data_IF_915795069957
#
_entry.id   IF_915795069957
#
_cell.length_a   1.000
_cell.length_b   1.000
_cell.length_c   1.000
_cell.angle_alpha   90.00
_cell.angle_beta   90.00
_cell.angle_gamma   90.00
#
_symmetry.space_group_name_H-M   'P 1'
#
loop_
_entity.id
_entity.type
_entity.pdbx_description
1 polymer ?
#
# COMPACT_ATOMS: atom_id res chain seq x y z
N UNK A 1 -1.58 13.10 17.13
CA UNK A 1 -1.79 12.64 16.01
C UNK A 1 -1.49 11.33 15.92
N UNK A 2 -2.36 10.44 15.41
CA UNK A 2 -3.06 8.77 15.04
C UNK A 2 -2.46 8.58 13.88
N UNK A 3 -2.57 9.67 12.69
CA UNK A 3 -2.89 9.31 11.46
C UNK A 3 -1.05 9.28 10.83
N UNK A 4 -0.82 8.62 9.35
CA UNK A 4 0.14 8.50 9.00
C UNK A 4 0.26 8.12 7.42
N UNK A 5 1.15 8.62 7.04
CA UNK A 5 0.99 8.48 5.08
C UNK A 5 2.70 8.12 4.96
N UNK A 6 2.35 7.84 3.24
CA UNK A 6 3.43 7.23 2.60
C UNK A 6 3.50 8.29 1.40
N UNK A 7 4.45 8.91 0.86
CA UNK A 7 4.94 9.51 -0.70
C UNK A 7 6.06 8.87 -0.83
N UNK A 8 5.69 7.98 -2.34
CA UNK A 8 7.25 7.70 -3.11
C UNK A 8 6.79 7.89 -4.30
N UNK A 9 7.15 8.61 -4.61
CA UNK A 9 6.66 8.96 -6.22
C UNK A 9 7.88 8.47 -7.37
N UNK A 10 8.67 7.96 -6.81
CA UNK A 10 9.76 7.28 -7.40
C UNK A 10 9.61 6.23 -6.48
N UNK A 11 9.35 4.68 -6.88
CA UNK A 11 9.48 4.11 -6.45
C UNK A 11 10.31 2.50 -7.17
N UNK A 12 10.51 3.20 -8.59
CA UNK A 12 10.97 2.23 -9.55
C UNK A 12 12.62 1.67 -9.04
N UNK A 13 13.37 2.35 -8.76
CA UNK A 13 14.63 2.51 -7.85
C UNK A 13 15.22 0.93 -7.04
N UNK A 14 13.98 0.84 -6.42
CA UNK A 14 13.38 -0.14 -5.32
C UNK A 14 13.46 -1.22 -5.79
N UNK A 15 13.51 -1.54 -6.82
CA UNK A 15 12.89 -3.08 -7.59
C UNK A 15 14.00 -3.46 -8.56
N UNK A 16 14.98 -4.46 -7.70
CA UNK A 16 15.78 -4.93 -9.17
C UNK A 16 15.47 -6.13 -9.94
N UNK A 17 15.13 -5.50 -11.21
CA UNK A 17 14.92 -6.50 -12.81
C UNK A 17 12.92 -6.58 -12.46
N UNK A 18 12.55 -5.14 -12.19
CA UNK A 18 11.51 -4.56 -12.54
C UNK A 18 11.58 -4.78 -14.50
N UNK A 19 10.22 -5.09 -14.52
CA UNK A 19 9.91 -4.76 -16.20
C UNK A 19 10.09 -3.41 -16.52
N UNK A 20 10.33 -2.60 -17.43
CA UNK A 20 10.69 -1.14 -17.29
C UNK A 20 9.38 -0.10 -17.57
N UNK A 21 8.92 -0.45 -16.02
CA UNK A 21 7.66 0.11 -16.13
C UNK A 21 7.93 1.35 -14.69
N UNK A 22 7.27 2.62 -14.69
CA UNK A 22 7.46 3.38 -13.82
C UNK A 22 6.28 3.10 -12.51
N UNK A 23 7.29 3.04 -11.24
CA UNK A 23 6.80 3.03 -10.37
C UNK A 23 6.27 4.19 -9.30
N UNK A 24 5.20 4.31 -8.68
CA UNK A 24 4.84 5.34 -7.33
C UNK A 24 3.81 4.42 -6.59
N UNK A 25 3.91 4.92 -5.36
CA UNK A 25 3.04 4.64 -4.20
C UNK A 25 2.90 5.94 -3.47
N UNK A 26 1.59 5.81 -3.20
CA UNK A 26 1.00 6.82 -2.21
C UNK A 26 0.55 5.84 -1.34
N UNK A 27 0.22 6.17 0.30
CA UNK A 27 -0.78 5.70 1.15
C UNK A 27 -1.36 6.70 2.23
N UNK A 28 -2.21 6.49 2.60
CA UNK A 28 -2.86 7.16 3.96
C UNK A 28 -3.43 6.49 5.30
N UNK A 29 -3.17 6.43 6.44
CA UNK A 29 -3.47 5.35 7.25
C UNK A 29 -4.07 6.24 8.54
N UNK A 30 -5.28 6.14 9.00
CA UNK A 30 -6.45 6.51 9.70
C UNK A 30 -5.97 5.80 11.12
N UNK A 31 -5.83 5.98 12.27
CA UNK A 31 -5.33 5.49 13.52
C UNK A 31 -6.27 5.33 14.12
N UNK A 32 -6.59 4.35 15.21
CA UNK A 32 -7.53 4.36 15.67
C UNK A 32 -7.35 3.56 16.99
N UNK A 33 -7.46 4.31 18.84
CA UNK A 33 -6.84 3.67 19.67
C UNK A 33 -5.69 3.42 19.85
N UNK A 34 -5.06 4.63 19.36
CA UNK A 34 -3.10 4.73 19.23
C UNK A 34 -2.83 4.87 17.47
N UNK A 35 -1.40 5.55 17.56
CA UNK A 35 -0.69 5.78 16.58
C UNK A 35 0.30 4.24 16.26
N UNK A 36 -0.03 3.43 16.89
CA UNK A 36 1.04 2.17 16.28
C UNK A 36 0.98 1.44 15.26
N UNK A 37 -0.28 1.24 14.93
CA UNK A 37 -1.45 0.68 13.68
C UNK A 37 -0.71 1.21 12.21
N UNK A 38 -1.05 2.71 12.42
CA UNK A 38 -0.84 3.54 11.37
C UNK A 38 0.75 3.86 10.91
N UNK A 39 1.45 3.97 12.09
CA UNK A 39 2.74 4.14 12.14
C UNK A 39 3.37 2.09 11.43
N UNK A 40 2.84 1.05 11.88
CA UNK A 40 3.73 0.57 11.42
C UNK A 40 3.05 0.23 10.28
N UNK A 41 2.08 0.72 9.72
CA UNK A 41 1.77 0.27 8.13
C UNK A 41 2.36 1.54 7.10
N UNK A 42 2.52 2.46 7.67
CA UNK A 42 3.66 3.33 7.23
C UNK A 42 5.13 2.94 6.76
N UNK A 43 5.09 2.41 7.92
CA UNK A 43 6.67 1.72 8.13
C UNK A 43 7.13 0.68 6.72
N UNK A 44 5.92 -0.34 6.76
CA UNK A 44 5.98 -1.88 6.31
C UNK A 44 5.14 -2.46 5.58
N UNK A 45 4.02 -1.55 4.99
CA UNK A 45 3.57 -1.76 4.01
C UNK A 45 3.49 -1.74 2.57
N UNK A 46 4.30 -0.81 2.07
CA UNK A 46 5.23 -0.73 0.88
C UNK A 46 6.41 -1.43 0.84
N UNK A 47 7.45 -1.55 2.02
CA UNK A 47 8.06 -2.30 1.95
C UNK A 47 7.67 -4.10 1.47
N UNK A 48 6.34 -4.71 2.31
CA UNK A 48 6.26 -6.14 2.22
C UNK A 48 5.51 -5.73 0.47
N UNK A 49 4.89 -4.79 0.18
CA UNK A 49 4.48 -5.12 -1.70
C UNK A 49 5.91 -5.35 -2.68
N UNK A 50 6.76 -4.02 -2.42
CA UNK A 50 8.39 -4.58 -3.17
C UNK A 50 8.53 -5.86 -2.83
N UNK A 51 8.81 -6.33 -1.74
CA UNK A 51 9.46 -7.83 -1.63
C UNK A 51 8.69 -9.37 -2.25
N UNK A 52 7.10 -8.90 -2.82
CA UNK A 52 6.33 -9.24 -3.36
C UNK A 52 6.08 -9.20 -4.82
N UNK A 53 6.59 -7.76 -5.38
CA UNK A 53 6.07 -7.45 -6.58
C UNK A 53 7.01 -8.02 -7.39
N UNK A 54 5.65 -8.53 -9.05
CA UNK A 54 6.45 -9.37 -9.91
C UNK A 54 7.46 -8.71 -10.43
N UNK A 55 8.33 -9.50 -11.07
CA UNK A 55 9.57 -9.49 -11.33
C UNK A 55 9.97 -10.18 -13.16
N UNK A 56 10.44 -9.44 -13.41
CA UNK A 56 10.78 -10.18 -14.75
C UNK A 56 9.80 -9.75 -15.71
N UNK A 57 9.48 -10.27 -17.35
CA UNK A 57 8.77 -10.57 -18.09
C UNK A 57 7.21 -11.40 -17.47
N UNK A 58 6.30 -10.75 -17.17
CA UNK A 58 5.12 -11.61 -16.53
C UNK A 58 3.65 -11.50 -17.70
N UNK A 59 2.98 -12.11 -17.79
CA UNK A 59 2.03 -12.59 -17.96
C UNK A 59 0.82 -12.28 -17.60
N UNK A 60 0.25 -11.56 -17.36
CA UNK A 60 -1.39 -11.38 -16.53
C UNK A 60 -0.65 -9.79 -15.52
N UNK A 61 -0.09 -9.25 -15.57
CA UNK A 61 0.75 -8.33 -14.65
C UNK A 61 -0.63 -7.69 -13.70
N UNK A 62 -1.82 -7.54 -14.54
CA UNK A 62 -2.58 -7.10 -13.59
C UNK A 62 -2.88 -7.73 -12.30
N UNK A 63 -3.44 -9.08 -12.80
CA UNK A 63 -3.93 -10.05 -11.74
C UNK A 63 -2.51 -10.27 -10.36
N UNK A 64 -1.49 -10.11 -11.10
CA UNK A 64 -0.32 -10.00 -9.84
C UNK A 64 -0.28 -9.13 -9.58
N UNK A 65 -0.27 -8.05 -9.69
CA UNK A 65 -0.25 -6.78 -8.79
C UNK A 65 -1.83 -7.16 -8.15
N UNK A 66 -2.66 -7.15 -8.25
CA UNK A 66 -3.68 -7.64 -7.49
C UNK A 66 -3.83 -8.49 -6.28
N UNK A 67 -2.90 -9.59 -6.84
CA UNK A 67 -2.57 -10.63 -5.59
C UNK A 67 -1.77 -9.95 -4.65
N UNK A 68 -0.93 -9.68 -4.87
CA UNK A 68 0.04 -8.71 -4.55
C UNK A 68 0.14 -8.11 -3.64
N UNK A 69 -1.11 -6.95 -3.89
CA UNK A 69 -1.59 -6.18 -2.86
C UNK A 69 -2.69 -6.62 -1.97
N UNK A 70 -3.12 -8.03 -1.99
CA UNK A 70 -3.77 -8.68 -1.28
C UNK A 70 -3.22 -9.33 -0.23
N UNK A 71 -2.03 -9.97 -1.03
CA UNK A 71 -0.90 -10.41 0.02
C UNK A 71 -0.34 -9.94 0.98
N UNK A 72 -0.34 -8.49 0.47
CA UNK A 72 0.73 -7.71 0.86
C UNK A 72 0.00 -7.26 2.38
N UNK A 73 -1.12 -6.84 2.51
CA UNK A 73 -2.14 -5.99 3.29
C UNK A 73 -2.41 -6.92 4.78
N UNK A 74 -2.33 -8.57 3.67
CA UNK A 74 -2.44 -9.77 4.84
C UNK A 74 -1.61 -9.84 6.42
N UNK A 75 0.08 -9.99 4.88
CA UNK A 75 0.57 -9.76 5.72
C UNK A 75 1.42 -9.20 6.47
N UNK A 76 1.11 -7.60 6.22
CA UNK A 76 1.69 -6.12 7.36
C UNK A 76 0.72 -6.90 8.60
N UNK A 77 -0.80 -6.95 8.03
CA UNK A 77 -1.72 -7.08 9.46
C UNK A 77 -1.39 -7.91 10.68
N UNK A 78 -1.01 -9.25 9.84
CA UNK A 78 -0.09 -10.72 10.77
C UNK A 78 1.11 -9.90 11.07
N UNK A 79 1.38 -9.37 11.00
CA UNK A 79 2.74 -9.12 11.66
C UNK A 79 2.56 -7.91 12.93
N UNK A 80 1.88 -7.12 12.74
CA UNK A 80 1.04 -6.06 13.66
C UNK A 80 0.52 -7.10 14.37
N UNK A 81 -0.37 -7.49 14.45
CA UNK A 81 -0.75 -8.42 15.13
C UNK A 81 -0.12 -9.29 16.43
N UNK A 82 0.60 -10.02 15.29
CA UNK A 82 2.25 -10.93 16.15
C UNK A 82 3.01 -9.92 17.45
N UNK A 83 3.17 -8.46 16.66
CA UNK A 83 3.72 -7.60 17.58
C UNK A 83 2.98 -6.84 18.66
N UNK A 84 2.02 -7.06 18.24
CA UNK A 84 0.63 -6.00 19.43
C UNK A 84 0.49 -6.98 20.15
N UNK A 85 -0.04 -8.40 19.95
CA UNK A 85 -0.10 -9.17 20.67
C UNK A 85 1.00 -9.53 21.89
N UNK A 86 2.16 -9.34 21.06
CA UNK A 86 3.70 -9.48 22.33
C UNK A 86 3.40 -8.38 23.60
N UNK A 87 3.07 -7.85 23.23
CA UNK A 87 3.10 -6.15 24.14
C UNK A 87 2.50 -6.45 25.58
N UNK A 88 2.79 -6.12 26.51
CA UNK A 88 2.06 -6.49 28.02
C UNK A 88 2.05 -4.62 28.58
N UNK A 89 0.29 -4.02 28.71
CA UNK A 89 -0.57 -4.72 28.33
C UNK A 89 -0.37 -4.92 26.68
N UNK A 90 -1.34 -6.18 26.01
CA UNK A 90 -1.21 -6.14 24.47
C UNK A 90 -2.15 -4.68 23.68
N UNK A 91 -1.62 -4.40 22.50
CA UNK A 91 -1.57 -3.28 22.12
C UNK A 91 -3.31 -3.51 21.28
N UNK A 92 -4.32 -2.42 21.47
CA UNK A 92 -5.65 -2.48 20.81
C UNK A 92 -5.67 -1.23 19.52
N UNK A 93 -4.49 -0.59 19.16
CA UNK A 93 -4.75 -0.30 18.11
C UNK A 93 -4.70 -0.58 16.87
N UNK A 94 -5.69 0.03 16.06
CA UNK A 94 -6.00 -0.39 14.77
C UNK A 94 -5.20 0.95 13.77
N UNK A 95 -5.80 0.56 12.60
CA UNK A 95 -5.91 1.73 11.50
C UNK A 95 -6.23 1.15 10.49
N UNK A 96 -6.96 2.01 9.24
CA UNK A 96 -7.29 2.09 8.21
C UNK A 96 -5.87 2.07 7.26
N UNK A 97 -6.28 1.39 6.24
CA UNK A 97 -4.79 1.57 5.40
C UNK A 97 -5.36 1.94 3.81
N UNK A 98 -5.46 2.61 3.01
CA UNK A 98 -6.07 3.11 1.73
C UNK A 98 -4.74 3.61 1.14
N UNK A 99 -4.15 3.03 -0.26
CA UNK A 99 -3.51 3.26 -1.00
C UNK A 99 -3.00 2.91 -2.32
N UNK A 100 -2.47 3.79 -3.05
CA UNK A 100 -2.47 3.70 -4.36
C UNK A 100 -1.17 3.63 -5.22
N UNK A 101 -1.30 2.16 -5.95
CA UNK A 101 0.24 2.22 -6.63
C UNK A 101 -0.13 2.51 -8.19
N UNK A 102 0.74 3.23 -8.79
CA UNK A 102 1.05 3.35 -9.84
C UNK A 102 1.83 2.39 -10.95
N UNK A 103 1.58 1.72 -11.58
CA UNK A 103 2.20 0.99 -12.68
C UNK A 103 2.16 1.89 -14.36
N UNK A 104 2.96 2.36 -14.07
CA UNK A 104 3.14 3.10 -16.12
C UNK A 104 1.72 4.44 -15.77
N UNK A 105 0.51 3.53 -16.64
CA UNK A 105 -0.01 4.86 -17.08
C UNK A 105 -1.65 3.74 -15.97
N UNK A 106 -1.66 2.72 -15.32
CA UNK A 106 -2.50 2.09 -14.51
C UNK A 106 -2.22 2.13 -13.15
N UNK A 107 -3.74 3.15 -12.75
CA UNK A 107 -3.98 2.82 -11.15
C UNK A 107 -4.58 2.02 -10.36
N UNK A 108 -3.36 1.57 -9.51
CA UNK A 108 -4.53 0.15 -8.91
C UNK A 108 -4.81 0.90 -7.14
N UNK A 109 -5.65 0.73 -6.88
CA UNK A 109 -6.14 1.05 -5.63
C UNK A 109 -6.71 0.39 -4.37
N UNK A 110 -5.75 -0.45 -3.19
CA UNK A 110 -6.35 -0.64 -2.13
C UNK A 110 -6.97 -0.35 -1.03
N UNK A 111 -7.74 -0.67 -0.37
CA UNK A 111 -8.85 0.06 0.28
C UNK A 111 -9.50 -0.67 1.39
N UNK A 112 -8.93 -0.54 2.72
CA UNK A 112 -9.08 -1.08 3.98
C UNK A 112 -9.87 -0.08 4.88
N UNK A 113 -11.45 0.49 5.09
CA UNK A 113 -11.72 1.39 6.16
C UNK A 113 -12.32 2.20 5.08
N UNK A 114 -12.68 3.30 6.01
CA UNK A 114 -13.54 4.29 5.62
C UNK A 114 -12.28 5.74 5.17
N UNK A 115 -11.72 5.52 5.31
CA UNK A 115 -10.33 6.32 4.69
C UNK A 115 -10.59 6.48 2.70
N UNK A 116 -10.57 7.61 1.68
CA UNK A 116 -10.72 7.10 0.43
C UNK A 116 -9.83 7.86 -0.55
N UNK A 117 -9.65 7.22 -2.21
CA UNK A 117 -9.15 7.87 -3.07
C UNK A 117 -10.02 8.62 -3.77
N UNK A 118 -9.73 9.61 -4.73
CA UNK A 118 -10.80 10.58 -5.90
C UNK A 118 -9.83 10.40 -7.23
N UNK A 119 -10.29 10.12 -7.97
CA UNK A 119 -9.44 10.26 -9.41
C UNK A 119 -9.98 11.26 -10.10
N UNK A 120 -9.51 12.11 -10.32
CA UNK A 120 -10.20 13.66 -11.31
C UNK A 120 -10.20 13.37 -12.66
N UNK A 121 -10.19 12.61 -13.63
CA UNK A 121 -9.43 12.75 -15.10
C UNK A 121 -10.12 14.09 -15.80
N UNK A 122 -9.57 14.87 -16.63
CA UNK A 122 -9.61 15.98 -17.72
C UNK A 122 -10.44 15.03 -18.73
N UNK A 123 -12.36 15.33 -18.86
CA UNK A 123 -13.10 14.90 -19.98
C UNK A 123 -12.66 15.87 -21.04
N UNK A 124 -11.34 16.16 -22.21
CA UNK A 124 -11.82 16.70 -23.45
C UNK A 124 -13.27 16.49 -23.87
N UNK A 125 -13.79 17.40 -23.98
CA UNK A 125 -15.24 17.81 -24.96
C UNK A 125 -14.28 17.89 -26.31
N UNK A 126 -14.00 16.91 -27.12
CA UNK A 126 -13.64 17.25 -28.28
C UNK A 126 -15.19 17.84 -29.20
N UNK A 127 -15.43 19.18 -29.58
CA UNK A 127 -16.53 19.17 -30.03
C UNK A 127 -16.03 19.23 -32.12
#
# INVERSE_FOLDING_TARGET
MQDAHVLLPDLTSSITNLPSSRLAYFAVFDGHGGARASQFAAENLHQTLLSKFPKGDVENLEKLVRKCLLDTFRQTDEDFLKKASSQKPAWKDGSTATCMLVVDDVLYVANLGDSRVSLKTKTELKC
#
